data_IF_338048919497
#
_entry.id   IF_338048919497
#
_cell.length_a   1.000
_cell.length_b   1.000
_cell.length_c   1.000
_cell.angle_alpha   90.00
_cell.angle_beta   90.00
_cell.angle_gamma   90.00
#
_symmetry.space_group_name_H-M   'P 1'
#
loop_
_entity.id
_entity.type
_entity.pdbx_description
1 polymer ?
#
# COMPACT_ATOMS: atom_id res chain seq x y z
N UNK A 1 26.46 31.14 58.18
CA UNK A 1 26.25 29.48 57.98
C UNK A 1 24.43 29.46 57.35
N UNK A 2 24.90 28.94 56.49
CA UNK A 2 23.36 28.36 55.47
C UNK A 2 23.61 29.07 54.50
N UNK A 3 24.44 27.83 53.32
CA UNK A 3 23.90 26.97 52.26
C UNK A 3 23.68 27.06 51.29
N UNK A 4 24.35 27.44 50.49
CA UNK A 4 23.52 26.92 49.00
C UNK A 4 22.68 26.16 48.69
N UNK A 5 21.83 26.51 48.05
CA UNK A 5 21.26 25.41 46.88
C UNK A 5 20.86 25.53 45.66
N UNK A 6 22.08 24.96 44.47
CA UNK A 6 21.57 24.76 43.21
C UNK A 6 20.99 24.05 42.85
N UNK A 7 19.73 24.64 42.39
CA UNK A 7 19.33 23.41 40.99
C UNK A 7 19.27 23.90 39.88
N UNK A 8 19.82 22.56 39.67
CA UNK A 8 19.64 22.33 38.03
C UNK A 8 18.71 22.07 37.84
N UNK A 9 18.39 22.53 36.20
CA UNK A 9 17.37 21.84 35.49
C UNK A 9 17.50 21.00 34.88
N UNK A 10 16.81 19.72 35.32
CA UNK A 10 16.93 18.13 34.79
C UNK A 10 16.55 18.39 33.30
N UNK A 11 17.74 18.02 32.56
CA UNK A 11 17.37 17.55 31.13
C UNK A 11 16.35 16.50 31.02
N UNK A 12 14.81 16.81 30.36
CA UNK A 12 13.80 15.63 30.17
C UNK A 12 14.48 15.27 29.12
N UNK A 13 14.99 14.05 29.05
CA UNK A 13 14.67 13.12 27.75
C UNK A 13 13.62 13.03 26.88
N UNK A 14 13.48 13.69 25.85
CA UNK A 14 12.15 13.80 24.99
C UNK A 14 12.38 11.77 24.80
N UNK A 15 11.26 10.73 25.42
CA UNK A 15 11.55 9.92 24.79
C UNK A 15 10.98 9.07 23.34
N UNK A 16 11.69 9.11 22.74
CA UNK A 16 10.87 8.90 21.11
C UNK A 16 10.62 7.67 21.61
N UNK A 17 10.14 7.08 22.56
CA UNK A 17 9.69 5.84 23.15
C UNK A 17 8.06 5.45 22.88
N UNK A 18 7.61 6.06 23.53
CA UNK A 18 6.01 6.19 24.07
C UNK A 18 5.40 6.58 23.11
N UNK A 19 5.27 6.95 21.34
CA UNK A 19 4.38 7.03 20.31
C UNK A 19 4.36 5.60 19.96
N UNK A 20 4.70 4.59 20.20
CA UNK A 20 4.66 3.36 19.66
C UNK A 20 3.46 2.38 20.08
N UNK A 21 2.91 2.86 21.41
CA UNK A 21 1.94 2.31 22.21
C UNK A 21 0.80 2.71 22.00
N UNK A 22 0.09 3.64 21.25
CA UNK A 22 -1.65 4.26 21.47
C UNK A 22 -2.03 3.91 20.20
N UNK A 23 -2.27 3.11 19.61
CA UNK A 23 -3.50 2.52 18.94
C UNK A 23 -3.45 0.89 18.32
N UNK A 24 -4.59 0.15 18.58
CA UNK A 24 -4.51 -1.07 17.68
C UNK A 24 -4.26 -0.40 16.56
N UNK A 25 -3.07 -0.78 15.73
CA UNK A 25 -3.08 -0.81 14.28
C UNK A 25 -4.09 -1.50 13.56
N UNK A 26 -4.54 -0.36 13.58
CA UNK A 26 -6.37 -0.78 12.23
C UNK A 26 -5.43 -1.22 11.24
N UNK A 27 -6.40 -1.95 10.28
CA UNK A 27 -5.97 -2.57 9.42
C UNK A 27 -5.73 -1.18 8.47
N UNK A 28 -5.47 -1.09 7.39
CA UNK A 28 -5.36 0.26 6.57
C UNK A 28 -5.74 -0.73 5.19
N UNK A 29 -5.91 -0.21 4.46
CA UNK A 29 -5.94 -0.25 2.36
C UNK A 29 -5.79 1.04 2.03
N UNK A 30 -5.46 0.89 0.82
CA UNK A 30 -5.06 1.50 -0.01
C UNK A 30 -4.85 1.06 -1.64
N UNK A 31 -5.13 2.13 -2.76
CA UNK A 31 -5.18 1.59 -3.95
C UNK A 31 -4.06 2.44 -4.38
N UNK A 32 -3.31 2.24 -5.49
CA UNK A 32 -2.78 3.27 -6.74
C UNK A 32 -3.00 2.55 -8.09
N UNK A 33 -4.56 3.47 -8.59
CA UNK A 33 -5.04 3.36 -9.92
C UNK A 33 -4.14 4.06 -11.11
N UNK A 34 -3.56 3.08 -12.03
CA UNK A 34 -2.70 3.64 -12.95
C UNK A 34 -3.26 4.01 -14.46
N UNK A 35 -4.49 3.77 -14.32
CA UNK A 35 -5.76 3.79 -15.47
C UNK A 35 -5.87 5.47 -15.99
N UNK A 36 -6.36 5.76 -16.91
CA UNK A 36 -6.11 4.86 -18.83
C UNK A 36 -4.92 4.51 -18.83
N UNK A 37 -3.80 5.19 -18.89
CA UNK A 37 -2.62 4.61 -19.49
C UNK A 37 -2.18 3.93 -18.98
N UNK A 38 -1.89 2.96 -17.89
CA UNK A 38 -1.74 1.55 -17.77
C UNK A 38 -3.08 0.66 -17.28
N UNK A 39 -3.51 -0.25 -17.75
CA UNK A 39 -5.00 -0.71 -17.28
C UNK A 39 -3.93 -2.07 -16.18
N UNK A 40 -3.72 -1.39 -14.97
CA UNK A 40 -3.62 -1.50 -13.71
C UNK A 40 -3.87 -0.80 -12.91
N UNK A 41 -4.43 -1.88 -11.66
CA UNK A 41 -4.53 -0.86 -10.42
C UNK A 41 -4.08 -1.67 -9.36
N UNK A 42 -3.13 -1.20 -8.17
CA UNK A 42 -2.49 -2.22 -7.85
C UNK A 42 -3.22 -1.55 -5.85
N UNK A 43 -4.08 -2.32 -5.39
CA UNK A 43 -4.58 -2.45 -3.72
C UNK A 43 -3.61 -2.87 -2.66
N UNK A 44 -3.41 -2.43 -1.64
CA UNK A 44 -3.13 -3.53 -0.32
C UNK A 44 -4.41 -3.12 0.67
N UNK A 45 -4.43 -4.60 1.04
CA UNK A 45 -5.97 -4.77 2.10
C UNK A 45 -5.60 -5.27 3.10
N UNK A 46 -5.53 -5.20 4.76
CA UNK A 46 -5.18 -5.88 5.86
C UNK A 46 -3.90 -5.27 6.02
N UNK A 47 -3.52 -3.93 5.51
CA UNK A 47 -2.59 -3.67 6.02
C UNK A 47 -2.09 -3.65 7.39
N UNK A 48 -0.63 -4.24 8.40
CA UNK A 48 -1.20 -3.53 9.58
C UNK A 48 0.51 -3.15 10.14
N UNK A 49 0.77 -1.76 9.96
CA UNK A 49 1.85 -0.63 10.07
C UNK A 49 1.11 0.32 10.49
N UNK A 50 2.44 1.18 10.73
CA UNK A 50 2.55 3.11 11.70
C UNK A 50 1.71 3.48 10.24
N UNK A 51 2.51 3.08 8.86
CA UNK A 51 1.45 4.28 7.38
C UNK A 51 1.55 3.16 6.13
N UNK A 52 0.79 3.63 5.13
CA UNK A 52 1.29 3.35 3.90
C UNK A 52 1.99 4.33 3.11
N UNK A 53 3.03 5.16 3.08
CA UNK A 53 3.51 6.20 2.89
C UNK A 53 4.54 5.82 1.71
N UNK A 54 5.14 4.37 2.10
CA UNK A 54 5.85 3.59 1.02
C UNK A 54 5.26 3.18 0.09
N UNK A 55 3.90 3.11 0.02
CA UNK A 55 2.66 2.68 -1.21
C UNK A 55 2.40 3.89 -1.99
N UNK A 56 2.05 5.12 -1.17
CA UNK A 56 2.02 6.21 -1.91
C UNK A 56 3.27 6.48 -2.56
N UNK A 57 4.25 6.66 -1.77
CA UNK A 57 5.35 6.91 -2.79
C UNK A 57 6.05 6.27 -3.85
N UNK A 58 5.40 5.12 -3.64
CA UNK A 58 5.57 4.11 -5.08
C UNK A 58 4.55 4.53 -5.64
N UNK A 59 3.18 4.60 -5.89
CA UNK A 59 2.28 5.17 -6.62
C UNK A 59 2.66 6.83 -7.24
N UNK A 60 2.76 7.57 -6.79
CA UNK A 60 3.53 8.89 -7.27
C UNK A 60 4.96 8.32 -8.65
N UNK A 61 5.73 7.64 -8.10
CA UNK A 61 6.92 7.45 -8.82
C UNK A 61 6.19 6.40 -10.41
N UNK A 62 5.66 5.90 -10.29
CA UNK A 62 4.57 4.83 -11.25
C UNK A 62 4.12 6.04 -12.22
N UNK A 63 3.18 7.23 -11.31
CA UNK A 63 2.83 7.96 -11.83
C UNK A 63 3.21 9.25 -12.90
N UNK A 64 4.93 9.30 -12.08
CA UNK A 64 5.77 10.19 -13.10
C UNK A 64 5.82 9.59 -13.91
N UNK A 65 6.51 7.72 -13.97
CA UNK A 65 6.80 7.40 -14.92
C UNK A 65 6.08 7.30 -16.53
N UNK A 66 4.08 6.77 -16.07
CA UNK A 66 3.05 6.63 -17.01
C UNK A 66 2.34 7.61 -17.28
N UNK A 67 2.54 9.21 -16.33
CA UNK A 67 1.94 10.18 -16.85
C UNK A 67 0.40 9.83 -16.30
N UNK A 68 0.12 8.70 -15.74
CA UNK A 68 -1.27 8.29 -14.74
C UNK A 68 -0.82 8.01 -13.81
N UNK A 69 -2.35 7.73 -13.27
CA UNK A 69 -1.37 7.41 -11.79
C UNK A 69 -2.28 8.26 -10.32
N UNK A 70 -3.59 7.60 -9.56
CA UNK A 70 -3.81 8.10 -8.56
C UNK A 70 -3.13 6.78 -7.30
N UNK A 71 -2.56 7.87 -5.95
CA UNK A 71 -3.30 6.83 -4.90
C UNK A 71 -4.74 7.58 -4.35
N UNK A 72 -4.88 5.99 -3.27
CA UNK A 72 -6.09 6.96 -2.47
C UNK A 72 -6.27 6.07 -1.14
N UNK A 73 -5.83 6.15 0.08
CA UNK A 73 -5.99 5.53 1.09
C UNK A 73 -7.33 5.19 1.18
N UNK A 74 -7.61 4.11 2.06
CA UNK A 74 -8.86 3.88 2.52
C UNK A 74 -9.81 3.06 1.52
N UNK A 75 -9.38 2.89 0.22
CA UNK A 75 -9.74 2.68 -0.94
C UNK A 75 -9.38 1.38 -1.22
N UNK A 76 -10.25 0.39 -2.09
CA UNK A 76 -9.62 -0.73 -2.96
C UNK A 76 -10.01 -0.58 -4.43
N UNK A 77 -8.98 -1.18 -5.39
CA UNK A 77 -8.98 -1.41 -6.89
C UNK A 77 -10.74 -1.66 -6.96
N UNK A 78 -11.26 -0.46 -7.69
CA UNK A 78 -12.57 -1.26 -8.83
C UNK A 78 -12.28 -2.58 -9.56
N UNK A 79 -12.72 -3.48 -9.49
CA UNK A 79 -12.77 -5.09 -10.42
C UNK A 79 -13.60 -5.09 -11.51
N UNK A 80 -14.14 -4.07 -11.78
CA UNK A 80 -14.86 -4.15 -13.23
C UNK A 80 -13.81 -3.23 -14.30
N UNK A 81 -14.19 -4.88 -15.49
CA UNK A 81 -13.47 -5.25 -16.45
C UNK A 81 -12.60 -5.60 -15.58
N UNK A 82 -12.21 -5.80 -14.44
CA UNK A 82 -10.55 -7.19 -14.29
C UNK A 82 -10.97 -7.84 -15.19
N UNK A 83 -9.69 -9.16 -15.78
CA UNK A 83 -9.31 -10.18 -15.82
C UNK A 83 -9.42 -10.94 -14.47
N UNK A 84 -8.44 -10.23 -14.00
CA UNK A 84 -8.04 -10.66 -12.13
C UNK A 84 -6.75 -10.00 -11.79
N UNK A 85 -6.28 -10.64 -10.70
CA UNK A 85 -5.37 -9.98 -10.36
C UNK A 85 -4.22 -11.29 -9.56
N UNK A 86 -2.35 -10.68 -9.67
CA UNK A 86 -1.73 -11.24 -9.03
C UNK A 86 -1.87 -10.62 -7.78
N UNK A 87 -2.09 -11.35 -6.66
CA UNK A 87 -2.72 -11.41 -5.38
C UNK A 87 -0.77 -12.15 -4.65
N UNK A 88 -0.38 -11.10 -3.96
CA UNK A 88 0.72 -11.59 -2.90
C UNK A 88 0.60 -11.61 -1.15
N UNK A 89 0.39 -12.62 -0.95
CA UNK A 89 0.27 -12.75 0.78
C UNK A 89 1.30 -12.55 1.45
N UNK A 90 1.51 -11.59 2.62
CA UNK A 90 2.59 -11.84 3.15
C UNK A 90 2.20 -12.16 4.51
N UNK A 91 3.52 -12.56 5.26
CA UNK A 91 3.39 -13.04 6.57
C UNK A 91 2.70 -12.69 7.73
N UNK A 92 2.47 -11.41 8.04
CA UNK A 92 1.27 -10.66 8.73
C UNK A 92 -0.05 -10.71 8.59
N UNK A 93 -0.10 -11.53 7.01
CA UNK A 93 -1.89 -11.12 6.54
C UNK A 93 -2.39 -10.03 6.17
N UNK A 94 -1.47 -8.64 5.62
CA UNK A 94 -1.53 -8.34 4.47
C UNK A 94 -1.82 -8.76 3.13
N UNK A 95 -2.60 -8.03 2.07
CA UNK A 95 -2.79 -8.89 0.95
C UNK A 95 -2.09 -7.96 -0.22
N UNK A 96 -1.46 -8.08 -0.65
CA UNK A 96 -1.50 -6.70 -2.26
C UNK A 96 -1.63 -7.41 -3.70
N UNK A 97 -2.72 -7.04 -4.12
CA UNK A 97 -3.11 -7.84 -5.07
C UNK A 97 -2.93 -6.32 -6.47
N UNK A 98 -2.33 -6.93 -7.80
CA UNK A 98 -2.17 -6.43 -8.45
C UNK A 98 -3.09 -6.22 -10.15
N UNK A 99 -4.06 -5.23 -10.26
CA UNK A 99 -5.53 -5.99 -10.93
C UNK A 99 -4.96 -5.26 -12.42
N UNK A 100 -5.12 -6.44 -13.20
CA UNK A 100 -5.12 -6.13 -14.93
C UNK A 100 -6.62 -6.36 -15.36
N UNK A 101 -6.35 -5.00 -15.82
CA UNK A 101 -7.71 -4.60 -16.85
C UNK A 101 -7.93 -5.27 -18.55
N UNK A 102 -9.03 -5.32 -18.83
CA UNK A 102 -9.06 -5.62 -19.99
C UNK A 102 -8.58 -4.45 -21.14
N UNK A 103 -7.90 -4.50 -21.71
CA UNK A 103 -7.44 -3.62 -22.88
C UNK A 103 -6.69 -4.49 -24.00
N UNK A 104 -6.82 -3.85 -25.00
CA UNK A 104 -7.12 -4.71 -26.66
C UNK A 104 -5.59 -4.59 -26.84
N UNK A 105 -4.77 -3.66 -26.03
CA UNK A 105 -3.16 -3.36 -26.55
C UNK A 105 -1.99 -4.39 -25.78
N UNK A 106 -2.71 -4.16 -23.54
CA UNK A 106 -1.95 -4.69 -23.12
C UNK A 106 -2.64 -6.14 -22.46
N UNK A 107 -4.06 -6.43 -22.38
CA UNK A 107 -4.01 -7.73 -21.85
C UNK A 107 -5.31 -8.21 -22.78
N UNK A 108 -5.44 -8.50 -23.89
CA UNK A 108 -6.44 -8.68 -24.52
C UNK A 108 -7.48 -9.53 -24.33
N UNK A 109 -6.56 -10.92 -23.36
CA UNK A 109 -6.97 -12.17 -22.63
C UNK A 109 -6.63 -11.76 -21.22
N UNK A 110 -7.58 -13.06 -20.50
CA UNK A 110 -7.39 -13.18 -18.76
C UNK A 110 -5.51 -14.08 -19.18
N UNK A 111 -4.85 -14.86 -20.37
CA UNK A 111 -3.78 -15.42 -20.20
C UNK A 111 -2.61 -14.64 -20.26
N UNK A 112 -2.96 -13.84 -21.41
CA UNK A 112 -2.03 -12.73 -20.91
C UNK A 112 -1.59 -12.01 -19.63
N UNK A 113 -2.82 -11.19 -18.85
CA UNK A 113 -3.29 -11.00 -17.81
C UNK A 113 -2.05 -12.02 -16.73
N UNK A 114 -2.96 -13.12 -16.69
CA UNK A 114 -2.34 -14.06 -15.64
C UNK A 114 -1.19 -14.10 -15.85
N UNK A 115 -0.14 -14.07 -17.08
CA UNK A 115 0.85 -14.55 -17.27
C UNK A 115 1.82 -13.09 -16.77
N UNK A 116 1.09 -12.32 -16.04
CA UNK A 116 1.89 -11.33 -15.32
C UNK A 116 2.57 -11.32 -13.82
N UNK A 117 1.90 -12.53 -13.39
CA UNK A 117 2.36 -13.17 -11.77
C UNK A 117 3.37 -13.55 -11.75
N UNK A 118 3.88 -13.06 -11.05
CA UNK A 118 5.66 -13.22 -10.44
C UNK A 118 5.66 -14.84 -9.66
N UNK A 119 6.58 -15.56 -9.36
CA UNK A 119 6.49 -16.62 -9.00
C UNK A 119 6.50 -16.54 -7.27
N UNK A 120 5.31 -16.74 -7.17
CA UNK A 120 5.17 -16.76 -5.48
C UNK A 120 3.55 -16.29 -5.53
N UNK A 121 3.16 -15.26 -6.38
CA UNK A 121 1.71 -14.62 -6.63
C UNK A 121 0.60 -15.95 -6.92
N UNK A 122 -0.93 -15.65 -5.89
CA UNK A 122 -1.70 -15.97 -6.47
C UNK A 122 -2.42 -15.50 -7.62
N UNK A 123 -3.01 -16.44 -8.41
CA UNK A 123 -4.12 -15.47 -9.58
C UNK A 123 -5.33 -15.21 -8.84
N UNK A 124 -5.99 -14.63 -8.78
CA UNK A 124 -7.34 -14.47 -8.14
C UNK A 124 -8.19 -13.44 -9.36
N UNK A 125 -9.18 -14.39 -9.20
CA UNK A 125 -10.24 -13.69 -9.74
C UNK A 125 -11.07 -11.87 -9.97
N UNK A 126 -11.59 -11.54 -10.13
CA UNK A 126 -12.28 -10.28 -9.96
C UNK A 126 -13.17 -10.45 -9.11
N UNK A 127 -13.86 -10.05 -7.98
CA UNK A 127 -14.73 -10.63 -7.16
C UNK A 127 -15.83 -9.54 -7.41
N UNK A 128 -17.03 -10.15 -8.01
CA UNK A 128 -18.34 -9.30 -7.78
C UNK A 128 -18.43 -8.68 -6.39
#
# INVERSE_FOLDING_TARGET
>A
MRTFLFLLPILGTLACGDLLDQAPLGTRQARCDLRPDRPQCTDIRNFKGPSLLTFEGVCETLKAATKSGSYEEGAVCDMTDAWGGCQSSNIDGHLQTNWFYKSDDKYPDEAAAKAECESGDTWVPPAD
#
